data_IF_080337303193
#
_entry.id   IF_080337303193
#
_cell.length_a   1.000
_cell.length_b   1.000
_cell.length_c   1.000
_cell.angle_alpha   90.00
_cell.angle_beta   90.00
_cell.angle_gamma   90.00
#
_symmetry.space_group_name_H-M   'P 1'
#
loop_
_entity.id
_entity.type
_entity.pdbx_description
1 polymer ?
#
# COMPACT_ATOMS: atom_id res chain seq x y z
N UNK A 1 -55.64 16.87 -8.92
CA UNK A 1 -55.61 16.63 -7.83
C UNK A 1 -55.21 14.60 -7.90
N UNK A 2 -54.08 14.54 -8.02
CA UNK A 2 -53.24 12.65 -7.72
C UNK A 2 -53.75 12.19 -6.41
N UNK A 3 -54.32 10.65 -6.37
CA UNK A 3 -54.00 9.89 -5.34
C UNK A 3 -54.83 8.83 -5.71
N UNK A 4 -53.67 7.83 -5.60
CA UNK A 4 -53.95 6.34 -5.24
C UNK A 4 -52.45 5.35 -4.56
N UNK A 5 -52.79 4.82 -3.88
CA UNK A 5 -52.33 4.14 -3.07
C UNK A 5 -52.03 2.61 -2.77
N UNK A 6 -50.43 2.49 -1.96
CA UNK A 6 -49.98 1.41 -1.61
C UNK A 6 -49.15 0.08 -2.88
N UNK A 7 -48.31 -0.43 -2.72
CA UNK A 7 -48.37 -1.62 -1.63
C UNK A 7 -46.68 -1.46 -1.32
N UNK A 8 -46.40 -2.09 -0.31
CA UNK A 8 -45.18 -2.93 0.06
C UNK A 8 -44.97 -3.95 -0.22
N UNK A 9 -44.11 -4.71 -0.51
CA UNK A 9 -43.28 -5.90 -0.05
C UNK A 9 -42.11 -6.22 -1.41
N UNK A 10 -41.63 -7.19 -1.41
CA UNK A 10 -40.38 -7.83 0.02
C UNK A 10 -39.19 -7.73 0.24
N UNK A 11 -38.54 -7.69 1.16
CA UNK A 11 -36.83 -7.95 1.23
C UNK A 11 -36.37 -9.24 -0.03
N UNK A 12 -35.71 -9.27 -0.57
CA UNK A 12 -34.98 -10.38 -1.40
C UNK A 12 -33.40 -9.81 -0.74
N UNK A 13 -33.06 -10.98 -0.35
CA UNK A 13 -31.59 -11.13 0.16
C UNK A 13 -31.11 -11.42 -1.14
N UNK A 14 -29.95 -10.83 -2.15
CA UNK A 14 -29.34 -11.21 -2.76
C UNK A 14 -27.93 -12.06 -2.04
N UNK A 15 -27.90 -13.29 -2.20
CA UNK A 15 -26.27 -13.98 -2.74
C UNK A 15 -25.33 -13.12 -2.68
N UNK A 16 -24.28 -12.57 -1.81
CA UNK A 16 -23.01 -12.30 -2.51
C UNK A 16 -22.12 -13.19 -2.59
N UNK A 17 -22.17 -14.07 -4.12
CA UNK A 17 -21.28 -14.50 -4.76
C UNK A 17 -19.64 -14.42 -4.31
N UNK A 18 -19.19 -15.08 -3.14
CA UNK A 18 -17.65 -14.74 -2.97
C UNK A 18 -17.09 -15.40 -4.23
N UNK A 19 -16.58 -14.94 -5.37
CA UNK A 19 -16.13 -15.45 -6.51
C UNK A 19 -14.36 -15.24 -5.86
N UNK A 20 -13.06 -16.22 -5.38
CA UNK A 20 -12.29 -16.30 -5.47
C UNK A 20 -11.11 -15.60 -6.77
N UNK A 21 -11.24 -14.45 -7.00
CA UNK A 21 -10.06 -13.74 -7.88
C UNK A 21 -8.74 -14.36 -7.98
N UNK A 22 -8.39 -15.33 -8.66
CA UNK A 22 -7.38 -15.72 -8.69
C UNK A 22 -6.49 -14.74 -9.94
N UNK A 23 -5.73 -14.65 -8.83
CA UNK A 23 -4.54 -13.23 -9.18
C UNK A 23 -3.67 -14.11 -10.21
N UNK A 24 -3.60 -14.23 -11.17
CA UNK A 24 -2.72 -14.24 -12.75
C UNK A 24 -1.18 -13.42 -12.16
N UNK A 25 -0.47 -13.50 -11.23
CA UNK A 25 0.53 -12.78 -11.50
C UNK A 25 1.79 -13.20 -12.61
N UNK A 26 1.10 -12.96 -13.23
CA UNK A 26 2.17 -12.66 -15.09
C UNK A 26 3.71 -12.13 -14.68
N UNK A 27 4.37 -12.55 -14.10
CA UNK A 27 6.04 -12.40 -13.59
C UNK A 27 6.43 -12.18 -15.33
N UNK A 28 6.50 -10.99 -16.09
CA UNK A 28 7.28 -10.81 -16.88
C UNK A 28 8.55 -9.91 -16.37
N UNK A 29 9.83 -11.19 -16.16
CA UNK A 29 10.84 -10.79 -15.44
C UNK A 29 11.93 -10.17 -16.40
N UNK A 30 12.19 -8.62 -15.95
CA UNK A 30 13.48 -8.07 -16.98
C UNK A 30 14.55 -8.65 -16.17
N UNK A 31 15.17 -9.20 -16.26
CA UNK A 31 17.11 -9.56 -15.62
C UNK A 31 17.15 -8.65 -14.38
N UNK A 32 16.66 -6.84 -14.61
CA UNK A 32 17.51 -5.73 -13.93
C UNK A 32 16.07 -5.77 -12.90
N UNK A 33 15.10 -5.65 -12.80
CA UNK A 33 13.84 -5.44 -11.96
C UNK A 33 14.49 -6.36 -10.41
N UNK A 34 14.02 -7.83 -10.58
CA UNK A 34 14.31 -8.36 -9.47
C UNK A 34 15.42 -8.08 -8.57
N UNK A 35 16.64 -7.65 -9.41
CA UNK A 35 17.73 -7.03 -8.29
C UNK A 35 17.61 -5.63 -7.55
N UNK A 36 17.22 -4.91 -8.04
CA UNK A 36 16.20 -3.49 -7.54
C UNK A 36 15.11 -4.04 -6.30
N UNK A 37 14.11 -4.70 -6.56
CA UNK A 37 13.06 -5.18 -5.95
C UNK A 37 13.78 -5.75 -4.89
N UNK A 38 15.06 -7.24 -4.31
CA UNK A 38 15.50 -7.20 -3.93
C UNK A 38 16.65 -6.20 -3.02
N UNK A 39 16.95 -5.41 -3.49
CA UNK A 39 17.96 -4.59 -2.40
C UNK A 39 16.89 -3.57 -2.35
N UNK A 40 15.84 -3.22 -2.59
CA UNK A 40 14.63 -2.44 -1.66
C UNK A 40 14.36 -3.53 -0.62
N UNK A 41 13.78 -4.92 -0.66
CA UNK A 41 13.54 -5.67 0.26
C UNK A 41 15.09 -5.42 1.33
N UNK A 42 15.68 -5.49 0.97
CA UNK A 42 17.28 -5.53 1.78
C UNK A 42 17.71 -4.42 2.72
N UNK A 43 17.20 -3.34 2.20
CA UNK A 43 16.91 -2.00 2.61
C UNK A 43 16.01 -1.88 3.83
N UNK A 44 14.77 -2.23 3.26
CA UNK A 44 13.63 -2.39 4.45
C UNK A 44 14.42 -3.01 5.45
N UNK A 45 14.61 -4.47 5.17
CA UNK A 45 15.13 -5.14 6.46
C UNK A 45 16.05 -4.78 7.45
N UNK A 46 17.36 -3.92 6.46
CA UNK A 46 17.76 -2.88 7.59
C UNK A 46 17.92 -2.17 8.53
N UNK A 47 16.85 -1.43 8.02
CA UNK A 47 15.48 -0.37 8.96
C UNK A 47 15.11 -1.42 9.88
N UNK A 48 14.78 -2.68 10.22
CA UNK A 48 14.14 -3.19 11.22
C UNK A 48 12.93 -3.85 10.75
N UNK A 49 11.99 -3.29 9.41
CA UNK A 49 11.21 -4.05 8.45
C UNK A 49 11.82 -5.75 8.91
N UNK A 50 10.18 -6.49 8.85
CA UNK A 50 10.47 -7.95 8.63
C UNK A 50 11.08 -8.53 7.08
N UNK A 51 10.23 -9.49 6.96
CA UNK A 51 10.10 -10.20 5.48
C UNK A 51 9.50 -9.18 4.52
N UNK A 52 9.73 -8.42 3.67
CA UNK A 52 8.53 -7.65 3.46
C UNK A 52 8.38 -8.31 1.33
N UNK A 53 7.59 -8.21 1.45
CA UNK A 53 6.91 -8.50 -0.22
C UNK A 53 7.25 -6.88 -1.19
N UNK A 54 8.30 -7.40 -2.13
CA UNK A 54 8.12 -5.78 -2.97
C UNK A 54 7.73 -5.85 -4.15
N UNK A 55 6.72 -4.95 -4.55
CA UNK A 55 6.19 -5.28 -6.05
C UNK A 55 6.65 -4.45 -6.80
N UNK A 56 6.45 -3.91 -8.09
CA UNK A 56 6.97 -2.99 -9.33
C UNK A 56 6.18 -2.62 -9.61
N UNK A 57 5.79 -1.05 -9.05
CA UNK A 57 4.90 -0.05 -10.02
C UNK A 57 5.78 0.50 -11.03
N UNK A 58 4.27 0.31 -12.44
CA UNK A 58 4.69 0.28 -13.40
C UNK A 58 3.44 1.06 -14.36
N UNK A 59 3.76 2.17 -14.59
CA UNK A 59 2.71 3.15 -15.61
C UNK A 59 2.50 3.22 -17.17
N UNK A 60 1.71 3.76 -17.50
CA UNK A 60 1.80 3.86 -19.02
C UNK A 60 2.46 5.17 -19.28
N UNK A 61 3.13 5.33 -20.04
CA UNK A 61 3.78 6.51 -20.78
C UNK A 61 3.41 6.65 -22.03
N UNK A 62 2.27 7.39 -22.25
CA UNK A 62 2.20 7.30 -23.99
C UNK A 62 1.84 5.72 -24.41
N UNK A 63 2.64 5.34 -25.33
CA UNK A 63 2.62 3.49 -25.90
C UNK A 63 3.52 3.12 -25.20
N UNK A 64 4.20 3.48 -24.11
CA UNK A 64 5.06 2.24 -23.12
C UNK A 64 4.72 2.48 -21.80
N UNK A 65 5.38 1.05 -21.56
CA UNK A 65 5.71 0.69 -20.13
C UNK A 65 6.45 1.14 -19.53
N UNK A 66 6.16 2.16 -18.09
CA UNK A 66 7.86 2.10 -17.37
C UNK A 66 7.47 2.00 -16.13
N UNK A 67 8.34 1.41 -15.32
CA UNK A 67 8.76 1.32 -14.15
C UNK A 67 8.67 2.34 -13.58
N UNK A 68 8.25 2.81 -12.32
CA UNK A 68 8.09 4.01 -11.77
C UNK A 68 8.71 4.30 -10.55
N UNK A 69 8.46 3.27 -9.65
CA UNK A 69 8.68 2.83 -8.69
C UNK A 69 8.77 1.08 -8.03
N UNK A 70 8.65 1.33 -6.87
CA UNK A 70 9.01 -0.02 -6.04
C UNK A 70 8.42 -0.09 -4.54
N UNK A 71 7.43 -0.88 -4.52
CA UNK A 71 6.85 -0.19 -3.44
C UNK A 71 6.21 -1.91 -2.86
N UNK A 72 6.29 -1.50 -0.78
CA UNK A 72 6.30 -2.85 -0.10
C UNK A 72 4.76 -2.19 0.76
N UNK A 73 4.37 -3.06 1.04
CA UNK A 73 3.27 -3.20 2.25
C UNK A 73 3.97 -3.40 3.13
N UNK A 74 3.77 -2.90 4.13
CA UNK A 74 4.27 -3.49 5.76
C UNK A 74 3.32 -3.31 6.80
N UNK A 75 3.05 -4.13 7.76
CA UNK A 75 2.24 -3.84 8.98
C UNK A 75 2.87 -3.49 10.23
N UNK A 76 1.98 -2.57 10.42
CA UNK A 76 2.59 -2.09 11.63
C UNK A 76 1.58 -1.54 12.65
N UNK A 77 2.46 -2.26 13.75
CA UNK A 77 1.28 -2.10 14.59
C UNK A 77 2.02 -0.96 15.77
N UNK A 78 1.08 -0.29 16.15
CA UNK A 78 0.65 0.40 18.04
C UNK A 78 1.31 -0.29 18.72
N UNK A 79 2.19 0.55 19.97
CA UNK A 79 2.22 -0.15 21.25
C UNK A 79 0.66 0.27 21.61
N UNK A 80 -0.24 0.94 21.14
CA UNK A 80 -1.89 1.36 21.98
C UNK A 80 -2.46 0.48 21.76
N UNK A 81 -2.65 0.07 20.45
CA UNK A 81 -3.28 -0.75 19.80
C UNK A 81 -2.78 -2.19 19.28
N UNK A 82 -3.35 -3.21 19.80
CA UNK A 82 -2.88 -4.84 18.50
C UNK A 82 -3.22 -4.87 17.10
N UNK A 83 -4.15 -3.79 16.53
CA UNK A 83 -4.55 -3.90 15.43
C UNK A 83 -3.30 -3.52 14.52
N UNK A 84 -3.17 -3.36 13.22
CA UNK A 84 -1.80 -3.23 12.86
C UNK A 84 -2.64 -1.95 11.69
N UNK A 85 -1.90 -0.97 10.79
CA UNK A 85 -1.89 -0.64 9.58
C UNK A 85 -1.32 -1.33 8.61
N UNK A 86 -1.50 -1.18 7.52
CA UNK A 86 -0.70 -1.48 6.29
C UNK A 86 -0.48 0.17 6.14
N UNK A 87 0.77 -0.26 5.90
CA UNK A 87 1.90 1.25 5.16
C UNK A 87 2.47 1.03 4.17
N UNK A 88 2.18 1.55 2.58
CA UNK A 88 2.80 1.97 1.95
C UNK A 88 4.33 2.11 1.78
N UNK A 89 5.55 1.84 1.70
CA UNK A 89 6.43 2.16 1.32
C UNK A 89 7.16 2.69 -0.33
N UNK A 90 7.44 3.39 -0.29
CA UNK A 90 7.76 3.62 -1.96
C UNK A 90 8.92 3.99 -2.52
N UNK A 91 9.73 3.17 -3.04
CA UNK A 91 11.17 3.55 -3.36
C UNK A 91 11.03 4.00 -4.86
N UNK A 92 10.88 5.60 -5.40
CA UNK A 92 11.24 5.88 -6.63
C UNK A 92 12.02 4.76 -7.93
N UNK A 93 11.65 4.99 -9.09
CA UNK A 93 12.68 3.88 -9.95
C UNK A 93 12.94 4.86 -11.06
N UNK A 94 14.29 5.35 -11.13
CA UNK A 94 14.16 5.65 -12.70
C UNK A 94 15.65 4.72 -13.46
N UNK A 95 14.80 4.68 -14.46
CA UNK A 95 15.03 3.38 -15.33
C UNK A 95 16.01 2.12 -15.93
N UNK A 96 17.09 2.73 -14.56
CA UNK A 96 17.71 0.81 -14.40
C UNK A 96 18.23 1.29 -12.53
N UNK A 97 17.82 2.26 -12.07
CA UNK A 97 18.47 2.39 -10.47
C UNK A 97 17.36 2.33 -9.97
N UNK A 98 18.00 1.70 -8.18
CA UNK A 98 16.78 2.45 -7.32
C UNK A 98 17.35 3.85 -6.61
N UNK A 99 16.09 4.29 -6.02
CA UNK A 99 16.47 5.84 -5.63
C UNK A 99 16.89 5.62 -4.21
N UNK A 100 18.41 6.54 -3.62
CA UNK A 100 18.95 6.22 -2.59
C UNK A 100 18.00 6.24 -1.43
N UNK A 101 16.82 6.87 -1.22
CA UNK A 101 16.04 7.12 -0.30
C UNK A 101 14.52 6.20 -0.81
N UNK A 102 14.04 6.25 0.13
CA UNK A 102 12.34 5.40 0.01
C UNK A 102 11.09 6.05 1.63
N UNK A 103 10.52 6.55 0.93
CA UNK A 103 9.33 7.28 1.48
C UNK A 103 7.74 6.66 2.17
N UNK A 104 6.84 7.34 3.15
CA UNK A 104 5.60 6.80 3.40
C UNK A 104 4.83 7.35 2.19
N UNK A 105 3.69 6.17 1.55
CA UNK A 105 3.10 6.58 0.26
C UNK A 105 1.47 6.72 0.73
N UNK A 106 1.21 5.63 1.59
CA UNK A 106 -0.04 5.46 1.59
C UNK A 106 -0.08 4.90 3.03
N UNK A 107 -0.93 5.02 3.88
CA UNK A 107 -1.55 4.53 4.87
C UNK A 107 -3.05 3.90 5.16
N UNK A 108 -2.90 2.44 5.52
CA UNK A 108 -4.67 1.96 5.95
C UNK A 108 -4.15 1.97 7.03
N UNK A 109 -5.13 2.78 8.21
CA UNK A 109 -6.05 2.55 9.22
C UNK A 109 -6.47 1.07 9.55
N UNK A 110 -6.30 0.74 11.27
CA UNK A 110 -6.98 -0.91 11.13
C UNK A 110 -8.74 -0.80 10.97
N UNK A 111 -9.12 0.44 11.15
CA UNK A 111 -10.57 0.77 10.43
C UNK A 111 -10.86 0.57 8.91
N UNK A 112 -9.77 0.67 8.17
CA UNK A 112 -9.38 0.68 6.45
C UNK A 112 -9.88 1.66 6.22
N UNK A 113 -9.53 2.95 6.87
CA UNK A 113 -9.57 4.40 6.54
C UNK A 113 -8.46 4.78 5.65
N UNK A 114 -8.14 5.00 4.38
CA UNK A 114 -6.64 5.52 3.63
C UNK A 114 -6.37 6.65 4.14
N UNK A 115 -4.94 7.10 3.91
CA UNK A 115 -4.58 8.33 4.55
C UNK A 115 -2.67 8.48 3.57
N UNK A 116 -3.60 8.84 2.30
CA UNK A 116 -2.61 9.27 1.00
C UNK A 116 -1.85 10.48 1.99
N UNK A 117 -0.56 9.67 1.77
CA UNK A 117 0.91 11.22 2.33
C UNK A 117 1.44 11.17 1.81
N UNK A 118 1.57 10.99 0.29
CA UNK A 118 2.49 10.99 -0.83
C UNK A 118 2.93 12.45 -1.16
N UNK A 119 3.94 13.02 -1.12
CA UNK A 119 4.93 14.43 -1.02
C UNK A 119 3.95 15.17 0.18
N UNK A 120 3.98 14.35 1.32
CA UNK A 120 3.59 15.41 2.78
C UNK A 120 4.98 15.03 3.74
N UNK A 121 5.46 16.10 3.47
CA UNK A 121 7.18 16.72 4.04
C UNK A 121 6.93 16.37 5.46
N UNK A 122 6.02 15.72 6.11
CA UNK A 122 5.92 15.99 7.75
C UNK A 122 6.36 14.70 7.91
N UNK A 123 6.06 13.72 7.25
CA UNK A 123 6.79 11.97 7.04
C UNK A 123 8.10 12.08 6.81
N UNK A 124 9.19 11.00 7.53
CA UNK A 124 10.03 10.80 7.59
C UNK A 124 10.42 10.38 6.39
N UNK A 125 11.42 10.75 5.63
CA UNK A 125 11.81 9.79 4.72
C UNK A 125 13.18 8.52 5.18
N UNK A 126 13.37 7.59 4.23
CA UNK A 126 13.56 6.11 5.31
C UNK A 126 13.53 5.78 6.28
N UNK A 127 12.22 5.89 7.07
CA UNK A 127 12.19 5.40 8.22
C UNK A 127 12.46 4.37 9.04
N UNK A 128 13.08 4.35 9.94
CA UNK A 128 13.08 2.75 10.50
C UNK A 128 12.08 2.44 11.49
N UNK A 129 11.75 0.83 11.26
CA UNK A 129 10.52 0.62 11.77
C UNK A 129 9.63 1.12 13.32
N UNK A 130 10.68 1.65 14.03
CA UNK A 130 10.56 2.33 15.56
C UNK A 130 9.72 3.51 14.86
N UNK A 131 10.68 4.56 14.10
CA UNK A 131 10.25 5.86 13.48
C UNK A 131 9.19 5.71 12.85
N UNK A 132 8.92 4.77 12.44
CA UNK A 132 7.20 4.75 11.57
C UNK A 132 6.07 4.55 12.30
N UNK A 133 6.69 3.64 13.57
CA UNK A 133 5.30 3.42 14.35
C UNK A 133 5.38 4.77 15.36
N UNK A 134 6.05 5.80 15.47
CA UNK A 134 5.99 6.69 16.16
C UNK A 134 5.38 8.20 15.61
N UNK A 135 5.56 7.82 14.07
CA UNK A 135 5.15 8.84 13.58
C UNK A 135 3.43 8.07 12.97
N UNK A 136 2.94 7.16 13.08
CA UNK A 136 1.91 6.97 12.89
C UNK A 136 0.98 7.66 14.49
N UNK A 137 1.87 7.02 15.39
CA UNK A 137 0.87 7.56 16.71
C UNK A 137 1.12 9.26 17.06
N UNK A 138 2.02 10.29 16.07
CA UNK A 138 2.21 11.67 16.39
C UNK A 138 0.81 12.24 15.45
N UNK A 139 0.83 11.47 14.23
CA UNK A 139 -0.25 11.83 13.63
C UNK A 139 -1.64 11.49 13.89
N UNK A 140 -2.28 10.64 15.11
CA UNK A 140 -3.06 10.04 15.43
C UNK A 140 -3.60 9.14 14.81
N UNK A 141 -3.34 8.24 13.84
CA UNK A 141 -3.72 7.26 12.96
C UNK A 141 -3.13 6.05 13.86
N UNK A 142 -4.71 5.48 14.22
CA UNK A 142 -4.85 4.49 15.28
C UNK A 142 -4.85 3.06 14.65
N UNK A 143 -3.64 2.13 15.25
CA UNK A 143 -3.29 1.34 14.82
C UNK A 143 -1.90 0.94 16.16
#
# INVERSE_FOLDING_TARGET
MSLRWRKNAPRTFVAVLVAPLLIVAMVLTGCGSKNNAKKFADKLKANGFGSVEVTSDKEKKGSKTVLVAYDAHVSVNTDADPAACDVELENDASKSSLANYFDVDDVRDANGRDHDVENDKSWPDNPSLSVLRAELSEHGIDC
#
